data_IF_037230564323
#
_entry.id   IF_037230564323
#
_cell.length_a   1.000
_cell.length_b   1.000
_cell.length_c   1.000
_cell.angle_alpha   90.00
_cell.angle_beta   90.00
_cell.angle_gamma   90.00
#
_symmetry.space_group_name_H-M   'P 1'
#
loop_
_entity.id
_entity.type
_entity.pdbx_description
1 polymer ?
#
# COMPACT_ATOMS: atom_id res chain seq x y z
N UNK A 1 7.30 -5.93 28.10
CA UNK A 1 8.66 -6.40 27.51
C UNK A 1 8.98 -6.36 26.05
N UNK A 2 9.51 -5.28 25.50
CA UNK A 2 9.56 -5.26 23.63
C UNK A 2 10.42 -6.56 23.70
N UNK A 3 10.25 -7.18 22.54
CA UNK A 3 10.80 -8.35 22.20
C UNK A 3 11.93 -7.90 21.07
N UNK A 4 13.39 -8.06 21.36
CA UNK A 4 14.43 -7.26 20.49
C UNK A 4 14.64 -8.50 19.52
N UNK A 5 14.54 -8.11 18.01
CA UNK A 5 14.38 -9.22 17.28
C UNK A 5 15.81 -9.51 16.87
N UNK A 6 16.84 -9.84 16.40
CA UNK A 6 17.97 -10.29 15.72
C UNK A 6 17.68 -11.18 14.37
N UNK A 7 18.54 -10.55 13.42
CA UNK A 7 18.79 -11.36 11.93
C UNK A 7 20.46 -10.90 11.84
N UNK A 8 20.80 -12.13 11.55
CA UNK A 8 22.28 -12.42 10.92
C UNK A 8 23.11 -11.53 12.10
N UNK A 9 23.21 -11.45 13.56
CA UNK A 9 23.42 -10.79 14.09
C UNK A 9 23.01 -9.14 14.69
N UNK A 10 22.48 -9.01 13.71
CA UNK A 10 21.81 -7.34 13.68
C UNK A 10 20.39 -7.17 14.26
N UNK A 11 20.21 -6.06 14.86
CA UNK A 11 19.02 -5.59 15.53
C UNK A 11 17.94 -5.35 14.49
N UNK A 12 17.06 -5.76 13.97
CA UNK A 12 15.61 -5.22 13.69
C UNK A 12 15.25 -3.77 14.62
N UNK A 13 15.46 -3.02 13.38
CA UNK A 13 15.01 -1.48 13.92
C UNK A 13 13.36 -1.56 14.12
N UNK A 14 13.33 -0.62 15.58
CA UNK A 14 11.71 -0.86 15.81
C UNK A 14 10.93 0.42 14.41
N UNK A 15 11.58 1.48 14.06
CA UNK A 15 10.98 1.98 13.27
C UNK A 15 10.95 1.25 11.63
N UNK A 16 11.08 -0.15 11.71
CA UNK A 16 10.77 -0.66 10.78
C UNK A 16 9.47 -1.62 10.93
N UNK A 17 9.88 -2.25 11.96
CA UNK A 17 8.62 -2.89 12.27
C UNK A 17 7.41 -1.94 12.51
N UNK A 18 7.23 -0.70 13.22
CA UNK A 18 6.19 0.13 12.89
C UNK A 18 5.78 1.00 11.45
N UNK A 19 6.95 0.67 10.64
CA UNK A 19 6.71 0.89 9.08
C UNK A 19 5.67 -0.12 8.46
N UNK A 20 6.19 -1.21 8.40
CA UNK A 20 5.38 -2.53 8.14
C UNK A 20 3.54 -2.41 8.75
N UNK A 21 3.75 -2.37 10.03
CA UNK A 21 2.67 -2.07 10.68
C UNK A 21 1.51 -1.55 10.15
N UNK A 22 2.31 -0.40 10.05
CA UNK A 22 1.52 0.74 9.29
C UNK A 22 1.12 0.76 8.23
N UNK A 23 1.84 -0.08 7.07
CA UNK A 23 1.45 -0.31 6.18
C UNK A 23 0.47 -1.57 6.20
N UNK A 24 0.68 -2.42 6.78
CA UNK A 24 -0.79 -3.86 7.11
C UNK A 24 -2.10 -2.75 7.62
N UNK A 25 -1.89 -1.85 8.34
CA UNK A 25 -3.11 -1.13 9.15
C UNK A 25 -3.53 -0.53 7.56
N UNK A 26 -3.16 -0.07 7.10
CA UNK A 26 -4.04 1.05 5.63
C UNK A 26 -4.48 -0.14 4.86
N UNK A 27 -3.65 -1.20 4.42
CA UNK A 27 -4.26 -2.15 3.69
C UNK A 27 -5.50 -2.58 3.58
N UNK A 28 -5.06 -3.20 5.57
CA UNK A 28 -6.70 -4.08 5.45
C UNK A 28 -7.71 -2.61 6.08
N UNK A 29 -7.28 -1.59 6.43
CA UNK A 29 -8.63 -0.53 6.20
C UNK A 29 -9.43 0.18 4.98
N UNK A 30 -8.43 0.33 4.02
CA UNK A 30 -8.64 0.26 2.86
C UNK A 30 -9.50 -0.73 1.93
N UNK A 31 -9.36 -2.22 2.46
CA UNK A 31 -10.02 -3.10 1.96
C UNK A 31 -11.21 -3.52 3.16
N UNK A 32 -11.95 -2.52 3.73
CA UNK A 32 -13.03 -2.77 4.56
C UNK A 32 -13.17 -3.23 5.61
N UNK A 33 -11.78 -3.10 6.07
CA UNK A 33 -11.98 -3.91 7.82
C UNK A 33 -12.07 -2.37 8.72
N UNK A 34 -13.16 -2.47 9.51
CA UNK A 34 -13.34 -1.53 10.34
C UNK A 34 -12.25 -1.44 11.44
N UNK A 35 -12.19 0.01 12.05
CA UNK A 35 -11.06 0.35 13.16
C UNK A 35 -11.68 -0.56 14.30
N UNK A 36 -12.25 -1.43 14.55
CA UNK A 36 -12.65 -2.14 15.73
C UNK A 36 -12.33 -3.53 15.66
N UNK A 37 -12.20 -4.14 14.38
CA UNK A 37 -11.81 -5.22 13.56
C UNK A 37 -10.46 -5.15 13.51
N UNK A 38 -9.85 -3.95 13.34
CA UNK A 38 -7.89 -3.69 13.38
C UNK A 38 -7.71 -3.81 14.79
N UNK A 39 -7.97 -3.26 15.92
CA UNK A 39 -7.88 -3.01 17.34
C UNK A 39 -7.72 -4.44 17.61
N UNK A 40 -8.97 -5.18 17.41
CA UNK A 40 -8.64 -6.79 17.99
C UNK A 40 -8.03 -7.62 17.22
N UNK A 41 -7.15 -6.98 16.17
CA UNK A 41 -6.58 -8.28 15.44
C UNK A 41 -4.95 -7.34 15.78
N UNK A 42 -4.78 -6.42 16.61
CA UNK A 42 -3.66 -5.54 16.42
C UNK A 42 -2.30 -6.32 16.81
N UNK A 43 -2.51 -7.55 17.71
CA UNK A 43 -1.40 -8.46 18.05
C UNK A 43 -0.85 -9.55 16.63
N UNK A 44 -1.30 -9.94 16.51
CA UNK A 44 -1.36 -10.70 15.21
C UNK A 44 -0.86 -9.90 13.77
N UNK A 45 -1.20 -8.60 13.94
CA UNK A 45 -0.85 -7.40 12.89
C UNK A 45 0.83 -7.09 13.27
N UNK A 46 1.24 -6.98 14.87
CA UNK A 46 2.34 -6.72 14.69
C UNK A 46 3.18 -7.92 14.40
N UNK A 47 2.70 -9.03 15.40
CA UNK A 47 3.40 -10.14 14.36
C UNK A 47 4.14 -10.17 12.64
N UNK A 48 2.53 -10.30 12.28
CA UNK A 48 3.35 -10.38 11.20
C UNK A 48 3.82 -9.23 10.28
N UNK A 49 3.75 -8.21 10.72
CA UNK A 49 4.72 -6.82 10.47
C UNK A 49 5.75 -7.43 10.65
N UNK A 50 5.74 -7.64 12.09
CA UNK A 50 7.44 -8.37 12.68
C UNK A 50 8.15 -9.26 11.67
N UNK A 51 7.82 -10.03 11.52
CA UNK A 51 7.76 -11.41 10.29
C UNK A 51 8.33 -10.36 8.99
N UNK A 52 7.63 -9.42 8.56
CA UNK A 52 7.59 -9.10 7.08
C UNK A 52 8.86 -8.32 7.02
N UNK A 53 9.37 -7.57 8.07
CA UNK A 53 10.47 -6.74 8.61
C UNK A 53 11.60 -7.90 8.96
N UNK A 54 11.53 -8.68 9.30
CA UNK A 54 12.45 -9.92 9.58
C UNK A 54 12.91 -10.22 7.75
N UNK A 55 11.90 -10.52 7.05
CA UNK A 55 11.75 -10.70 5.56
C UNK A 55 13.04 -10.30 4.81
N UNK A 56 12.50 -8.89 4.75
CA UNK A 56 12.96 -7.35 4.25
C UNK A 56 14.42 -7.61 3.88
N UNK A 57 14.79 -7.48 5.89
CA UNK A 57 16.25 -7.65 6.14
C UNK A 57 16.69 -8.47 5.39
N UNK A 58 16.72 -10.25 5.57
CA UNK A 58 17.02 -11.23 4.88
C UNK A 58 17.20 -11.21 3.51
N UNK A 59 16.13 -10.48 2.38
CA UNK A 59 16.13 -10.37 1.64
C UNK A 59 17.47 -9.22 0.94
N UNK A 60 17.48 -8.50 1.64
CA UNK A 60 18.09 -7.03 1.53
C UNK A 60 19.91 -7.00 1.70
N UNK A 61 20.01 -8.42 2.71
CA UNK A 61 21.16 -9.14 2.89
C UNK A 61 21.77 -9.57 2.28
N UNK A 62 20.83 -10.65 1.51
CA UNK A 62 21.42 -11.73 0.62
C UNK A 62 21.75 -10.74 -0.72
N UNK A 63 20.77 -9.96 -1.31
CA UNK A 63 21.22 -9.03 -2.34
C UNK A 63 22.03 -8.40 -1.99
N UNK A 64 22.56 -7.95 -0.85
CA UNK A 64 24.20 -7.33 -0.59
C UNK A 64 24.64 -7.88 -1.10
N UNK A 65 24.71 -9.30 -0.37
CA UNK A 65 25.74 -10.76 -0.71
C UNK A 65 25.98 -11.10 -2.17
N UNK A 66 25.07 -10.66 -2.53
CA UNK A 66 25.26 -11.63 -4.19
C UNK A 66 25.84 -10.48 -5.15
N UNK A 67 25.94 -9.03 -4.61
CA UNK A 67 26.57 -7.85 -5.12
C UNK A 67 25.49 -7.13 -6.28
N UNK A 68 23.82 -7.76 -6.76
CA UNK A 68 23.29 -7.79 -7.45
C UNK A 68 23.55 -6.26 -7.88
N UNK A 69 23.71 -5.39 -9.23
CA UNK A 69 24.15 -4.59 -9.94
C UNK A 69 22.58 -4.31 -10.10
N UNK A 70 22.20 -2.95 -10.00
CA UNK A 70 21.26 -2.12 -10.23
C UNK A 70 21.75 -0.87 -11.45
N UNK A 71 21.85 -0.65 -12.89
CA UNK A 71 22.22 -0.02 -13.40
C UNK A 71 21.42 1.18 -13.41
N UNK A 72 22.52 2.82 -13.34
CA UNK A 72 21.67 3.76 -13.53
C UNK A 72 20.05 4.23 -14.32
N UNK A 73 20.52 3.52 -15.30
CA UNK A 73 19.55 3.39 -16.40
C UNK A 73 18.28 2.67 -15.78
N UNK A 74 18.10 1.75 -15.16
CA UNK A 74 16.91 1.19 -14.22
C UNK A 74 16.60 1.94 -13.22
N UNK A 75 17.46 2.98 -12.42
CA UNK A 75 17.22 3.55 -11.72
C UNK A 75 16.28 4.48 -12.08
N UNK A 76 17.09 5.37 -13.37
CA UNK A 76 16.07 6.39 -14.10
C UNK A 76 14.77 6.25 -14.23
N UNK A 77 14.42 5.06 -14.88
CA UNK A 77 13.12 4.06 -15.15
C UNK A 77 12.25 4.37 -14.44
N UNK A 78 12.98 3.95 -13.06
CA UNK A 78 11.82 3.71 -11.79
C UNK A 78 11.48 5.20 -11.31
N UNK A 79 12.61 5.97 -11.10
CA UNK A 79 12.23 7.74 -11.04
C UNK A 79 11.46 7.88 -11.52
N UNK A 80 11.25 8.08 -13.29
CA UNK A 80 10.51 8.34 -13.88
C UNK A 80 9.16 8.17 -13.64
N UNK A 81 9.08 6.94 -13.68
CA UNK A 81 7.56 5.98 -13.21
C UNK A 81 7.00 6.97 -11.76
N UNK A 82 7.76 7.14 -10.82
CA UNK A 82 7.13 7.93 -9.22
C UNK A 82 6.68 8.77 -9.81
N UNK A 83 8.08 9.59 -10.85
CA UNK A 83 7.53 11.10 -10.89
C UNK A 83 6.47 11.23 -11.86
N UNK A 84 6.03 10.19 -12.56
CA UNK A 84 5.01 10.67 -13.52
C UNK A 84 3.67 9.88 -12.34
N UNK A 85 3.77 9.16 -11.76
CA UNK A 85 2.63 8.92 -11.01
C UNK A 85 2.50 9.67 -9.54
N UNK A 86 2.97 10.52 -8.90
CA UNK A 86 2.81 11.84 -8.62
C UNK A 86 2.13 13.00 -8.80
N UNK A 87 2.45 13.15 -10.32
CA UNK A 87 1.89 14.09 -11.40
C UNK A 87 3.38 15.19 -11.53
N UNK A 88 3.98 14.71 -11.85
CA UNK A 88 5.15 15.35 -11.77
C UNK A 88 6.46 15.67 -11.30
N UNK A 89 7.59 16.25 -11.63
CA UNK A 89 9.00 16.79 -10.75
C UNK A 89 8.50 17.62 -9.53
N UNK A 90 7.52 18.72 -9.90
CA UNK A 90 7.44 19.62 -8.90
C UNK A 90 6.04 18.83 -7.61
N UNK A 91 5.23 18.51 -8.20
CA UNK A 91 5.25 17.04 -6.82
C UNK A 91 5.97 16.51 -6.38
N UNK A 92 6.62 16.10 -7.48
CA UNK A 92 7.95 14.92 -6.22
C UNK A 92 8.67 15.49 -5.58
N UNK A 93 9.39 16.85 -4.99
CA UNK A 93 10.23 17.52 -5.08
C UNK A 93 9.11 17.54 -3.83
N UNK A 94 7.87 18.57 -3.25
CA UNK A 94 7.36 18.73 -2.22
C UNK A 94 7.13 17.32 -1.90
N UNK A 95 6.95 16.08 -2.20
CA UNK A 95 6.47 14.89 -1.55
C UNK A 95 8.07 14.55 -0.82
N UNK A 96 9.31 14.88 -1.65
CA UNK A 96 10.31 14.33 -0.82
C UNK A 96 10.92 15.34 0.57
N UNK A 97 10.27 16.69 0.12
CA UNK A 97 10.22 17.45 0.77
C UNK A 97 9.45 17.05 2.70
N UNK A 98 8.15 17.00 1.94
CA UNK A 98 7.39 16.39 2.88
C UNK A 98 7.73 15.20 4.34
N UNK A 99 8.44 14.33 3.17
CA UNK A 99 9.00 13.23 4.03
C UNK A 99 10.63 13.44 4.84
N UNK A 100 10.89 14.58 4.66
CA UNK A 100 12.54 14.88 5.18
C UNK A 100 13.45 14.34 4.42
N UNK A 101 13.25 14.02 3.15
CA UNK A 101 13.90 13.59 2.46
C UNK A 101 14.89 13.70 1.52
N UNK A 102 15.92 13.53 0.64
CA UNK A 102 16.72 14.22 -0.22
C UNK A 102 16.15 13.12 -1.19
N UNK A 103 16.89 14.01 -2.64
CA UNK A 103 16.62 12.90 -4.11
C UNK A 103 17.42 11.75 -4.05
N UNK A 104 18.62 12.29 -3.72
CA UNK A 104 20.42 11.56 -3.26
C UNK A 104 19.51 10.38 -2.71
N UNK A 105 18.93 10.71 -1.31
CA UNK A 105 18.90 9.20 -0.39
C UNK A 105 17.96 8.67 -0.70
N UNK A 106 16.80 9.18 -1.39
CA UNK A 106 15.79 8.48 -1.91
C UNK A 106 16.25 7.47 -3.27
N UNK A 107 17.16 7.91 -4.38
CA UNK A 107 17.83 7.20 -5.16
C UNK A 107 18.49 6.17 -4.27
N UNK A 108 19.25 6.19 -3.69
CA UNK A 108 19.78 4.93 -2.43
C UNK A 108 19.26 3.88 -1.96
N UNK A 109 17.66 4.48 -1.52
CA UNK A 109 16.68 3.86 -1.08
C UNK A 109 15.96 3.34 -2.15
N UNK A 110 15.53 3.49 -3.39
CA UNK A 110 14.86 2.61 -4.29
C UNK A 110 16.07 2.07 -4.87
N UNK A 111 17.40 2.04 -5.36
CA UNK A 111 18.76 1.39 -5.58
C UNK A 111 18.47 -0.24 -4.90
N UNK A 112 18.38 0.46 -2.99
CA UNK A 112 18.34 -0.95 -2.41
C UNK A 112 16.89 -1.95 -2.64
N UNK A 113 15.74 -1.25 -2.67
CA UNK A 113 14.68 -2.37 -3.15
C UNK A 113 15.05 -2.96 -4.40
N UNK A 114 15.12 -2.04 -5.40
CA UNK A 114 15.84 -2.95 -6.91
C UNK A 114 16.56 -3.82 -6.70
N UNK A 115 17.61 -4.08 -5.84
CA UNK A 115 18.33 -4.92 -5.40
C UNK A 115 17.69 -6.51 -5.06
N UNK A 116 16.51 -6.31 -4.10
CA UNK A 116 15.56 -7.16 -3.70
C UNK A 116 14.84 -7.29 -4.86
N UNK A 117 14.34 -6.95 -5.26
CA UNK A 117 13.00 -7.19 -6.55
C UNK A 117 14.32 -8.07 -7.73
N UNK A 118 15.31 -7.15 -7.88
CA UNK A 118 16.08 -8.56 -8.73
C UNK A 118 16.48 -9.81 -8.36
N UNK A 119 16.60 -9.95 -6.75
CA UNK A 119 16.73 -10.99 -6.44
C UNK A 119 15.31 -12.22 -6.41
N UNK A 120 14.20 -11.28 -6.54
CA UNK A 120 13.31 -12.04 -6.32
C UNK A 120 12.76 -12.58 -7.67
N UNK A 121 12.87 -11.98 -8.57
CA UNK A 121 13.14 -11.86 -10.10
C UNK A 121 13.95 -13.24 -10.46
N UNK A 122 15.34 -13.38 -10.03
CA UNK A 122 16.44 -14.32 -10.18
C UNK A 122 15.57 -15.35 -9.53
N UNK A 123 15.28 -15.76 -8.53
CA UNK A 123 14.70 -16.79 -7.40
C UNK A 123 14.00 -17.59 -8.46
N UNK A 124 12.22 -16.71 -8.72
CA UNK A 124 11.56 -17.08 -9.44
C UNK A 124 11.90 -17.20 -11.01
N UNK A 125 12.64 -17.03 -11.39
CA UNK A 125 12.98 -17.15 -13.05
C UNK A 125 12.70 -18.52 -13.96
N UNK A 126 12.49 -19.69 -13.01
CA UNK A 126 12.25 -20.74 -13.22
C UNK A 126 10.99 -21.53 -13.10
N UNK A 127 10.29 -20.43 -12.22
CA UNK A 127 8.79 -20.81 -11.88
C UNK A 127 7.95 -20.20 -13.29
N UNK A 128 7.37 -21.76 -13.37
CA UNK A 128 6.16 -21.49 -14.98
C UNK A 128 5.29 -20.58 -14.58
N UNK A 129 4.55 -19.65 -15.30
CA UNK A 129 3.31 -19.28 -14.88
C UNK A 129 2.27 -19.97 -14.74
N UNK A 130 1.39 -19.74 -14.13
CA UNK A 130 -0.02 -20.86 -13.94
C UNK A 130 -0.56 -21.02 -15.41
N UNK A 131 -0.65 -22.18 -15.71
CA UNK A 131 -1.58 -22.83 -17.12
C UNK A 131 -3.13 -22.14 -17.33
N UNK A 132 -3.39 -22.43 -17.77
CA UNK A 132 -5.26 -22.12 -18.08
C UNK A 132 -5.73 -22.76 -17.60
N UNK A 133 -5.56 -24.02 -16.90
CA UNK A 133 -6.19 -25.32 -16.60
C UNK A 133 -6.17 -25.55 -15.12
N UNK A 134 -4.89 -24.59 -14.54
CA UNK A 134 -4.79 -24.15 -13.19
C UNK A 134 -5.52 -22.78 -12.61
N UNK A 135 -5.66 -22.24 -13.63
CA UNK A 135 -6.58 -20.99 -13.60
C UNK A 135 -7.92 -21.09 -13.61
N UNK A 136 -8.57 -22.08 -14.44
CA UNK A 136 -9.83 -22.30 -14.30
C UNK A 136 -9.91 -23.18 -13.42
N UNK A 137 -9.44 -23.89 -12.56
CA UNK A 137 -9.31 -24.72 -11.49
C UNK A 137 -9.59 -23.78 -9.99
N UNK A 138 -8.58 -22.75 -9.77
CA UNK A 138 -8.21 -21.74 -8.79
C UNK A 138 -9.53 -20.88 -8.69
N UNK A 139 -10.19 -20.41 -9.94
CA UNK A 139 -11.76 -19.49 -10.35
C UNK A 139 -12.73 -20.27 -9.81
N UNK A 140 -12.56 -21.45 -10.65
CA UNK A 140 -13.82 -22.18 -10.00
C UNK A 140 -14.17 -22.72 -8.18
N UNK A 141 -12.81 -22.94 -8.19
CA UNK A 141 -12.95 -23.59 -6.40
C UNK A 141 -13.02 -22.47 -5.56
N UNK A 142 -13.10 -20.76 -6.00
CA UNK A 142 -13.25 -19.76 -4.83
C UNK A 142 -14.12 -19.15 -5.66
N UNK A 143 -14.97 -19.43 -6.64
CA UNK A 143 -16.08 -18.02 -7.10
C UNK A 143 -16.42 -17.35 -6.34
N UNK A 144 -16.27 -17.70 -4.82
CA UNK A 144 -16.94 -16.07 -3.60
C UNK A 144 -16.03 -15.84 -3.98
N UNK A 145 -14.75 -15.34 -3.58
CA UNK A 145 -13.54 -14.78 -3.75
C UNK A 145 -13.55 -13.47 -4.74
N UNK A 146 -14.21 -14.02 -5.81
CA UNK A 146 -14.16 -13.40 -7.46
C UNK A 146 -15.92 -12.84 -7.43
N UNK A 147 -16.70 -13.13 -6.46
CA UNK A 147 -18.49 -12.25 -6.51
C UNK A 147 -18.22 -10.82 -5.94
N UNK A 148 -18.46 -10.29 -6.64
CA UNK A 148 -18.47 -9.21 -6.07
C UNK A 148 -19.85 -9.07 -5.82
N UNK A 149 -20.80 -8.29 -4.91
CA UNK A 149 -21.74 -8.42 -3.88
C UNK A 149 -22.75 -7.46 -4.87
N UNK A 150 -24.21 -7.44 -4.26
CA UNK A 150 -24.84 -6.72 -5.34
C UNK A 150 -24.46 -4.83 -5.55
N UNK A 151 -24.44 -4.78 -6.36
CA UNK A 151 -23.88 -3.16 -7.01
C UNK A 151 -25.31 -2.75 -7.29
N UNK A 152 -25.48 -1.14 -7.13
CA UNK A 152 -26.17 -0.85 -7.78
C UNK A 152 -26.00 0.52 -8.57
N UNK A 153 -26.44 0.91 -9.60
CA UNK A 153 -25.84 2.66 -10.14
C UNK A 153 -26.85 3.71 -9.54
N UNK A 154 -25.74 4.22 -8.39
CA UNK A 154 -26.69 5.32 -7.20
C UNK A 154 -26.25 6.82 -8.50
N UNK A 155 -26.95 7.88 -8.35
CA UNK A 155 -27.13 8.96 -8.28
C UNK A 155 -26.93 10.18 -7.24
N UNK A 156 -25.94 10.58 -7.04
CA UNK A 156 -26.14 11.51 -5.35
C UNK A 156 -26.48 12.79 -6.12
N UNK A 157 -27.55 13.95 -5.16
CA UNK A 157 -27.69 15.04 -5.47
C UNK A 157 -27.83 15.82 -4.21
N UNK A 158 -26.93 16.64 -3.98
CA UNK A 158 -26.14 16.93 -2.32
C UNK A 158 -26.81 18.61 -2.69
N UNK A 159 -27.73 18.75 -1.85
CA UNK A 159 -27.60 19.96 -1.59
C UNK A 159 -27.33 20.79 0.20
N UNK A 160 -26.22 21.46 -0.01
CA UNK A 160 -25.43 22.16 1.14
C UNK A 160 -26.17 23.40 1.86
N UNK A 161 -26.68 23.29 3.07
CA UNK A 161 -27.04 24.18 3.65
C UNK A 161 -26.43 25.56 3.52
N UNK A 162 -26.70 26.91 3.80
CA UNK A 162 -25.74 27.64 3.46
C UNK A 162 -25.07 28.12 4.77
N UNK A 163 -25.44 27.65 6.02
CA UNK A 163 -24.87 27.78 7.45
C UNK A 163 -25.23 26.57 8.21
N UNK A 164 -25.10 26.58 9.56
CA UNK A 164 -25.22 25.66 10.46
C UNK A 164 -26.38 25.95 11.94
N UNK A 165 -27.65 26.79 10.57
CA UNK A 165 -28.59 26.86 11.40
C UNK A 165 -29.97 25.86 10.92
N UNK A 166 -31.18 25.99 11.94
CA UNK A 166 -31.90 25.67 11.30
C UNK A 166 -32.85 25.63 10.50
N UNK A 167 -32.75 27.54 10.38
CA UNK A 167 -33.79 28.04 8.89
C UNK A 167 -32.58 27.16 7.83
N UNK A 168 -31.53 27.97 7.48
CA UNK A 168 -30.63 27.26 6.65
C UNK A 168 -30.81 25.77 5.97
N UNK A 169 -30.57 24.69 7.22
CA UNK A 169 -31.43 23.16 6.80
C UNK A 169 -32.83 23.49 6.47
N UNK A 170 -33.54 23.88 6.54
CA UNK A 170 -35.13 23.71 6.39
C UNK A 170 -34.82 24.29 4.98
N UNK A 171 -34.37 24.98 4.55
CA UNK A 171 -34.22 25.69 3.12
C UNK A 171 -33.33 24.52 2.39
N UNK A 172 -32.70 24.06 2.70
CA UNK A 172 -31.64 22.95 2.03
C UNK A 172 -32.50 21.75 1.94
N UNK A 173 -33.29 21.58 2.90
CA UNK A 173 -34.17 20.38 2.80
C UNK A 173 -35.69 20.85 1.87
N UNK A 174 -35.98 21.96 2.11
CA UNK A 174 -36.91 22.20 0.96
C UNK A 174 -36.19 22.54 -0.03
N UNK A 175 -35.96 22.58 -0.84
CA UNK A 175 -34.68 22.38 -2.08
C UNK A 175 -34.85 20.86 -2.77
N UNK A 176 -34.06 20.11 -1.63
CA UNK A 176 -33.82 18.67 -2.45
C UNK A 176 -35.22 18.13 -2.67
N UNK A 177 -36.30 18.31 -1.77
CA UNK A 177 -37.28 17.55 -1.82
C UNK A 177 -38.35 17.74 -3.23
N UNK A 178 -38.65 19.14 -3.24
CA UNK A 178 -38.77 19.68 -4.53
C UNK A 178 -38.30 19.39 -6.02
N UNK A 179 -36.91 18.52 -5.60
CA UNK A 179 -36.42 17.85 -6.85
C UNK A 179 -36.37 16.97 -6.86
N UNK A 180 -37.02 15.60 -5.47
CA UNK A 180 -36.97 14.53 -5.55
C UNK A 180 -39.01 14.03 -6.17
N UNK A 181 -39.48 15.48 -6.22
CA UNK A 181 -40.95 15.41 -6.66
C UNK A 181 -40.29 15.47 -8.44
N UNK A 182 -40.08 16.20 -8.71
CA UNK A 182 -39.83 15.92 -10.10
C UNK A 182 -39.49 14.91 -11.15
#
# INVERSE_FOLDING_TARGET
>A
MQKTVKVNGQVIPQDAIQFELERLVRFYAEHGMSQDQIRAQLADLVQKATEQAIGTKLLMDEAAKLDLQVSDADLEEQVAKIVDQVGGEEAFRRALQQQNTTEDAFREQLRRGRRVDKLIEKAVADVADPTEAEIEAYFSGHKDEFAKGERVLAQHILISPDGDTPTSKDEARSKINAIRER
#
